data_IF_839641482279
#
_entry.id   IF_839641482279
#
_cell.length_a   1.000
_cell.length_b   1.000
_cell.length_c   1.000
_cell.angle_alpha   90.00
_cell.angle_beta   90.00
_cell.angle_gamma   90.00
#
_symmetry.space_group_name_H-M   'P 1'
#
loop_
_entity.id
_entity.type
_entity.pdbx_description
1 polymer ?
#
# COMPACT_ATOMS: atom_id res chain seq x y z
N UNK A 1 -6.85 7.74 -18.30
CA UNK A 1 -6.52 7.42 -16.78
C UNK A 1 -5.64 7.18 -17.14
N UNK A 2 -4.33 7.27 -15.99
CA UNK A 2 -2.60 7.16 -15.71
C UNK A 2 -2.39 5.15 -15.64
N UNK A 3 -3.60 4.69 -15.31
CA UNK A 3 -3.43 3.12 -14.87
C UNK A 3 -3.59 2.29 -16.09
N UNK A 4 -4.44 3.00 -17.58
CA UNK A 4 -4.58 2.36 -18.64
C UNK A 4 -3.34 2.61 -19.12
N UNK A 5 -2.30 3.45 -19.24
CA UNK A 5 -0.93 3.00 -20.13
C UNK A 5 0.05 2.16 -19.34
N UNK A 6 -0.47 1.02 -18.44
CA UNK A 6 0.34 0.64 -17.33
C UNK A 6 -0.24 -1.05 -17.50
N UNK A 7 -1.93 -0.93 -16.51
CA UNK A 7 -2.16 -2.12 -16.42
C UNK A 7 -2.01 -3.79 -17.16
N UNK A 8 -1.64 -3.21 -18.64
CA UNK A 8 -2.02 -4.36 -19.23
C UNK A 8 -0.18 -4.64 -19.85
N UNK A 9 0.52 -4.06 -19.76
CA UNK A 9 1.46 -4.85 -19.61
C UNK A 9 2.53 -5.32 -18.30
N UNK A 10 1.83 -4.48 -17.24
CA UNK A 10 3.18 -4.57 -15.91
C UNK A 10 2.02 -4.86 -14.86
N UNK A 11 2.20 -5.84 -14.21
CA UNK A 11 1.50 -6.18 -12.65
C UNK A 11 2.48 -5.73 -11.54
N UNK A 12 3.15 -4.99 -11.52
CA UNK A 12 3.98 -4.21 -10.52
C UNK A 12 4.78 -2.77 -10.90
N UNK A 13 4.42 -2.30 -10.28
CA UNK A 13 4.53 -0.24 -10.57
C UNK A 13 4.98 0.11 -9.55
N UNK A 14 6.16 0.51 -9.46
CA UNK A 14 7.08 1.23 -8.24
C UNK A 14 7.49 3.14 -8.55
N UNK A 15 6.55 3.71 -7.79
CA UNK A 15 6.22 5.05 -7.36
C UNK A 15 7.76 5.95 -6.68
N UNK A 16 8.50 5.73 -7.41
CA UNK A 16 9.54 6.42 -7.19
C UNK A 16 10.35 7.80 -7.38
N UNK A 17 10.44 8.98 -6.50
CA UNK A 17 10.95 10.33 -6.09
C UNK A 17 11.36 10.36 -5.20
N UNK A 18 12.70 11.41 -5.42
CA UNK A 18 14.27 11.83 -4.69
C UNK A 18 13.95 12.99 -4.35
N UNK A 19 12.71 13.36 -3.92
CA UNK A 19 12.43 14.65 -2.59
C UNK A 19 11.32 14.02 -1.97
N UNK A 20 10.88 14.88 -0.84
CA UNK A 20 10.00 14.52 0.22
C UNK A 20 8.82 15.52 -0.65
N UNK A 21 7.84 15.32 -0.48
CA UNK A 21 6.43 16.18 -1.02
C UNK A 21 6.83 15.94 -2.68
N UNK A 22 6.83 15.27 -3.21
CA UNK A 22 7.21 15.16 -4.46
C UNK A 22 5.79 14.78 -5.46
N UNK A 23 5.11 14.81 -4.85
CA UNK A 23 3.43 14.34 -5.44
C UNK A 23 3.79 12.49 -5.47
N UNK A 24 4.29 11.66 -4.72
CA UNK A 24 4.75 10.22 -4.66
C UNK A 24 3.11 9.75 -4.65
N UNK A 25 2.85 9.91 -3.02
CA UNK A 25 1.10 10.00 -2.45
C UNK A 25 0.26 10.32 -3.20
N UNK A 26 0.39 11.66 -4.34
CA UNK A 26 -1.08 12.03 -4.64
C UNK A 26 -0.90 11.26 -6.41
N UNK A 27 0.25 10.86 -6.81
CA UNK A 27 -0.02 9.85 -7.85
C UNK A 27 -0.37 8.44 -7.47
N UNK A 28 -0.08 7.94 -6.30
CA UNK A 28 -0.36 6.72 -5.79
C UNK A 28 -2.17 6.83 -5.45
N UNK A 29 -2.92 7.64 -4.97
CA UNK A 29 -4.04 8.03 -4.41
C UNK A 29 -4.63 7.64 -5.78
N UNK A 30 -4.02 8.62 -6.73
CA UNK A 30 -4.85 8.82 -8.55
C UNK A 30 -4.99 7.28 -9.04
N UNK A 31 -3.89 6.38 -9.19
CA UNK A 31 -3.57 4.89 -9.39
C UNK A 31 -5.20 3.94 -8.54
N UNK A 32 -5.20 4.16 -7.10
CA UNK A 32 -5.86 3.84 -6.63
C UNK A 32 -7.41 3.85 -7.08
N UNK A 33 -7.78 5.27 -7.04
CA UNK A 33 -9.09 5.63 -7.10
C UNK A 33 -9.16 4.51 -9.03
N UNK A 34 -8.42 5.02 -9.98
CA UNK A 34 -8.88 4.48 -11.16
C UNK A 34 -8.55 2.72 -11.44
N UNK A 35 -7.62 2.28 -10.90
CA UNK A 35 -8.22 0.96 -9.87
C UNK A 35 -9.68 0.66 -9.66
N UNK A 36 -9.98 1.44 -8.63
CA UNK A 36 -11.04 1.04 -7.90
C UNK A 36 -12.63 1.38 -8.83
N UNK A 37 -12.46 2.59 -9.77
CA UNK A 37 -13.04 2.46 -10.64
C UNK A 37 -13.45 1.47 -11.93
N UNK A 38 -12.36 0.52 -12.32
CA UNK A 38 -11.74 -0.37 -13.34
C UNK A 38 -12.13 -1.59 -12.65
N UNK A 39 -12.44 -1.98 -11.15
CA UNK A 39 -12.84 -3.28 -10.25
C UNK A 39 -11.48 -3.79 -10.22
N UNK A 40 -10.22 -3.37 -10.48
CA UNK A 40 -9.33 -3.93 -10.39
C UNK A 40 -8.64 -4.35 -8.81
N UNK A 41 -8.51 -5.56 -8.40
CA UNK A 41 -7.89 -5.93 -6.90
C UNK A 41 -6.35 -5.57 -6.86
N UNK A 42 -6.02 -4.48 -6.18
CA UNK A 42 -4.93 -4.35 -6.23
C UNK A 42 -4.05 -4.25 -4.71
N UNK A 43 -2.70 -4.67 -4.76
CA UNK A 43 -1.58 -5.00 -3.63
C UNK A 43 -0.97 -3.19 -3.45
N UNK A 44 -1.00 -3.38 -2.24
CA UNK A 44 0.12 -2.06 -1.80
C UNK A 44 0.81 -2.72 -0.68
N UNK A 45 2.48 -1.86 -1.07
CA UNK A 45 3.89 -1.88 -0.41
C UNK A 45 3.84 -0.61 -0.44
N UNK A 46 4.82 0.18 0.54
CA UNK A 46 5.83 0.72 0.97
C UNK A 46 7.25 0.79 1.05
N UNK A 47 8.32 1.32 1.09
CA UNK A 47 9.53 1.19 1.16
C UNK A 47 9.92 1.38 2.93
N UNK A 48 8.87 2.26 3.29
CA UNK A 48 8.92 3.21 4.56
C UNK A 48 7.29 2.73 4.75
N UNK A 49 7.10 4.11 5.26
CA UNK A 49 5.20 4.22 5.95
C UNK A 49 4.88 5.63 5.40
N UNK A 50 3.89 5.24 4.72
CA UNK A 50 2.89 5.57 4.02
C UNK A 50 1.08 5.93 4.37
N UNK A 51 0.53 6.94 4.53
CA UNK A 51 -0.75 7.41 5.20
C UNK A 51 -0.42 7.68 6.39
N UNK A 52 0.40 8.32 6.66
CA UNK A 52 0.33 8.80 8.30
C UNK A 52 -0.68 10.43 8.01
N UNK A 53 -1.15 10.72 8.93
CA UNK A 53 -2.29 11.79 9.26
C UNK A 53 -1.41 13.05 9.68
N UNK A 54 -0.04 13.11 10.51
CA UNK A 54 0.49 14.46 10.93
C UNK A 54 1.83 14.28 10.13
N UNK A 55 2.36 15.15 9.39
CA UNK A 55 3.77 15.66 9.49
C UNK A 55 4.43 16.61 10.26
N UNK A 56 4.92 15.88 11.46
CA UNK A 56 5.56 16.30 12.52
C UNK A 56 5.97 17.39 11.94
N UNK A 57 6.74 18.05 10.79
CA UNK A 57 7.46 19.33 10.33
C UNK A 57 7.06 20.29 9.93
N UNK A 58 5.95 19.84 9.35
CA UNK A 58 4.99 20.69 8.08
C UNK A 58 3.29 21.03 8.70
N UNK A 59 2.68 20.70 9.65
CA UNK A 59 1.43 21.49 9.70
C UNK A 59 0.63 21.49 8.83
N UNK A 60 0.46 20.16 7.43
CA UNK A 60 -0.27 20.12 6.79
C UNK A 60 -0.72 18.51 7.05
N UNK A 61 -2.18 18.32 6.67
CA UNK A 61 -2.51 16.89 6.40
C UNK A 61 -1.72 15.76 5.30
N UNK A 62 -1.15 14.96 5.41
CA UNK A 62 -0.94 14.30 4.43
C UNK A 62 -1.80 13.23 4.02
N UNK A 63 -2.25 13.02 2.82
CA UNK A 63 -3.01 12.30 1.71
C UNK A 63 -3.45 10.77 2.65
N UNK A 64 -4.16 10.34 3.08
CA UNK A 64 -4.39 8.92 3.21
C UNK A 64 -4.20 8.36 2.41
N UNK A 65 -4.32 7.11 2.30
CA UNK A 65 -4.55 6.19 1.41
C UNK A 65 -5.98 5.14 1.79
N UNK A 66 -7.15 5.24 1.04
CA UNK A 66 -8.37 4.53 1.24
C UNK A 66 -8.07 3.09 0.43
N UNK A 67 -8.32 2.23 0.70
CA UNK A 67 -8.52 1.02 0.20
C UNK A 67 -9.78 0.52 0.30
N UNK A 68 -10.54 -0.10 -1.15
CA UNK A 68 -11.65 -0.66 -1.23
C UNK A 68 -11.64 -2.10 -0.91
N UNK A 69 -12.92 -2.99 -0.67
CA UNK A 69 -12.82 -4.27 -0.28
C UNK A 69 -12.01 -5.16 -1.01
N UNK A 70 -11.22 -6.15 -0.67
CA UNK A 70 -10.16 -6.99 -1.95
C UNK A 70 -9.31 -6.43 -1.56
N UNK A 71 -8.70 -5.29 -1.46
CA UNK A 71 -7.52 -4.75 -1.70
C UNK A 71 -6.34 -5.36 -0.66
N UNK A 72 -5.70 -5.93 -0.95
CA UNK A 72 -4.52 -6.54 -0.19
C UNK A 72 -2.84 -5.48 0.10
N UNK A 73 -2.62 -5.40 0.89
CA UNK A 73 -1.33 -4.61 1.51
C UNK A 73 -0.40 -5.04 2.59
N UNK A 74 0.40 -4.95 2.83
CA UNK A 74 1.47 -4.44 3.57
C UNK A 74 1.50 -3.51 4.37
N UNK A 75 1.70 -4.18 5.30
CA UNK A 75 1.93 -2.98 7.08
C UNK A 75 2.08 -3.84 8.45
N UNK A 76 2.53 -2.87 9.26
CA UNK A 76 3.42 -3.73 10.69
C UNK A 76 1.95 -3.54 11.39
N UNK A 77 1.80 -4.35 12.62
CA UNK A 77 0.94 -4.88 13.67
C UNK A 77 0.78 -3.73 14.28
N UNK A 78 1.43 -2.47 14.55
CA UNK A 78 1.58 -1.47 15.31
C UNK A 78 0.54 -0.58 14.21
N UNK A 79 0.57 -0.13 12.74
CA UNK A 79 0.12 0.49 12.12
C UNK A 79 -1.36 0.15 11.78
N UNK A 80 -1.87 -1.06 12.15
CA UNK A 80 -2.92 -2.16 11.25
C UNK A 80 -3.67 -1.42 12.86
N UNK A 81 -3.48 -1.15 14.35
CA UNK A 81 -4.24 -0.56 14.95
C UNK A 81 -4.80 0.91 14.18
N UNK A 82 -3.99 1.48 13.78
CA UNK A 82 -4.46 3.02 12.84
C UNK A 82 -5.27 2.94 12.00
N UNK A 83 -6.03 1.80 11.16
CA UNK A 83 -6.48 1.87 10.21
C UNK A 83 -8.16 1.76 10.77
N UNK A 84 -9.06 2.35 9.93
CA UNK A 84 -10.54 2.30 10.25
C UNK A 84 -11.30 1.29 9.07
N UNK A 85 -10.69 0.70 8.50
CA UNK A 85 -11.25 -0.34 7.46
C UNK A 85 -10.99 -1.86 8.60
N UNK A 86 -12.00 -2.42 7.75
CA UNK A 86 -11.72 -3.54 8.44
C UNK A 86 -10.89 -5.08 8.03
N UNK A 87 -10.15 -5.06 8.17
CA UNK A 87 -8.92 -5.89 7.86
C UNK A 87 -9.03 -7.21 8.04
N UNK A 88 -8.69 -8.35 7.17
CA UNK A 88 -8.30 -10.03 7.37
C UNK A 88 -6.72 -10.14 7.49
N UNK A 89 -6.60 -9.95 8.60
CA UNK A 89 -5.02 -10.51 8.73
C UNK A 89 -4.24 -12.40 7.72
N UNK A 90 -4.04 -11.99 6.77
CA UNK A 90 -3.82 -13.49 5.74
C UNK A 90 -2.25 -14.10 5.84
N UNK A 91 -1.33 -12.78 6.33
CA UNK A 91 0.08 -13.82 6.90
C UNK A 91 0.75 -12.88 8.00
N UNK A 92 1.26 -12.88 9.03
CA UNK A 92 2.22 -12.40 9.62
C UNK A 92 3.93 -12.88 8.92
N UNK A 93 4.66 -12.26 8.31
CA UNK A 93 5.85 -12.26 7.79
C UNK A 93 6.79 -12.12 8.77
N UNK A 94 7.80 -13.28 7.99
CA UNK A 94 9.29 -13.19 9.05
C UNK A 94 9.76 -11.59 9.13
N UNK A 95 9.61 -10.66 8.06
CA UNK A 95 10.06 -9.25 8.13
C UNK A 95 9.87 -8.32 9.11
N UNK A 96 10.46 -7.69 10.00
CA UNK A 96 10.52 -6.48 10.43
C UNK A 96 11.49 -5.36 9.98
N UNK A 97 10.46 -4.22 11.01
CA UNK A 97 11.08 -2.88 10.78
C UNK A 97 11.06 -2.55 12.37
N UNK A 98 11.35 -0.95 12.67
CA UNK A 98 11.30 -0.62 13.75
C UNK A 98 10.14 -0.29 14.06
N UNK A 99 9.10 -0.29 13.54
CA UNK A 99 7.25 -0.14 13.57
C UNK A 99 6.78 -1.39 13.75
N UNK A 100 7.61 -2.86 14.02
CA UNK A 100 7.17 -4.06 14.73
C UNK A 100 7.62 -4.84 13.12
N UNK A 101 6.62 -6.46 12.92
CA UNK A 101 6.71 -7.32 12.25
C UNK A 101 5.82 -7.19 10.79
N UNK A 102 6.42 -7.21 9.64
CA UNK A 102 5.51 -6.94 8.63
C UNK A 102 4.51 -8.08 8.50
N UNK A 103 3.31 -7.55 7.95
CA UNK A 103 2.05 -8.32 7.62
C UNK A 103 1.48 -7.98 6.49
N UNK A 104 0.70 -9.37 5.91
CA UNK A 104 -0.19 -8.96 4.70
C UNK A 104 -1.89 -8.95 5.32
N UNK A 105 -2.15 -8.07 5.18
CA UNK A 105 -3.60 -7.19 5.23
C UNK A 105 -4.50 -7.60 3.95
N UNK A 106 -5.65 -8.36 3.87
CA UNK A 106 -6.75 -7.83 3.12
C UNK A 106 -7.46 -6.99 3.52
N UNK A 107 -8.22 -6.35 2.72
CA UNK A 107 -9.68 -5.81 3.50
C UNK A 107 -10.65 -5.81 3.04
N UNK A 108 -11.29 -6.44 4.07
CA UNK A 108 -13.23 -6.98 4.19
C UNK A 108 -14.25 -6.08 4.20
N UNK A 109 -14.17 -4.68 4.64
CA UNK A 109 -14.81 -3.48 4.77
C UNK A 109 -14.17 -1.84 4.15
N UNK A 110 -14.46 -1.29 3.30
CA UNK A 110 -13.43 -0.30 3.09
C UNK A 110 -13.28 0.96 3.65
N UNK A 111 -11.68 1.41 3.63
CA UNK A 111 -11.75 2.54 4.45
C UNK A 111 -9.77 3.13 3.78
N UNK A 112 -9.88 3.83 5.51
CA UNK A 112 -8.53 4.47 5.02
C UNK A 112 -7.33 3.89 6.04
N UNK A 113 -6.40 3.21 5.32
CA UNK A 113 -5.05 2.00 6.19
C UNK A 113 -3.58 2.58 6.04
N UNK A 114 -2.66 2.62 6.79
CA UNK A 114 -1.49 2.82 6.82
C UNK A 114 -0.78 1.49 6.31
N UNK A 115 -0.09 1.89 5.21
CA UNK A 115 0.90 1.12 4.62
C UNK A 115 2.68 1.03 5.01
N UNK A 116 2.82 -0.40 5.54
CA UNK A 116 4.68 -0.02 5.27
C UNK A 116 5.19 -1.23 5.31
N UNK A 117 6.18 -1.37 4.46
CA UNK A 117 6.97 -2.52 3.97
C UNK A 117 8.70 -2.44 4.44
N UNK A 118 8.94 -3.52 3.66
CA UNK A 118 10.60 -4.43 4.00
C UNK A 118 11.28 -2.82 3.52
N UNK A 119 12.40 -2.66 3.91
CA UNK A 119 13.88 -1.53 3.24
C UNK A 119 14.10 -2.61 2.43
N UNK A 120 14.58 -3.77 2.08
CA UNK A 120 15.10 -4.61 1.18
C UNK A 120 14.42 -4.68 -0.25
N UNK A 121 15.18 -4.12 -1.09
CA UNK A 121 14.78 -4.35 -2.49
C UNK A 121 13.94 -6.23 -2.78
N UNK A 122 14.89 -7.37 -2.45
CA UNK A 122 14.62 -8.36 -2.23
C UNK A 122 13.26 -8.82 -1.73
N UNK A 123 12.94 -8.39 -0.29
CA UNK A 123 11.66 -8.85 0.20
C UNK A 123 10.85 -7.64 -0.02
N UNK A 124 11.04 -6.91 -0.85
CA UNK A 124 9.58 -6.51 -1.49
C UNK A 124 9.60 -7.02 -2.73
N UNK A 125 10.25 -7.64 -3.34
CA UNK A 125 10.06 -8.62 -4.92
C UNK A 125 9.29 -9.95 -4.05
N UNK A 126 9.63 -10.19 -3.08
CA UNK A 126 9.19 -11.56 -2.18
C UNK A 126 7.73 -11.40 -2.02
N UNK A 127 7.71 -10.04 -1.42
CA UNK A 127 6.37 -9.41 -0.53
C UNK A 127 5.44 -9.23 -1.88
N UNK A 128 5.84 -8.57 -3.33
CA UNK A 128 5.11 -8.24 -3.82
C UNK A 128 4.20 -9.48 -5.00
N UNK A 129 5.37 -10.91 -5.00
CA UNK A 129 4.68 -11.93 -5.78
C UNK A 129 3.92 -12.48 -4.70
N UNK A 130 4.33 -12.57 -3.37
CA UNK A 130 2.84 -13.05 -2.35
C UNK A 130 1.99 -12.62 -2.63
N UNK A 131 1.64 -11.46 -2.99
CA UNK A 131 0.34 -10.56 -2.87
C UNK A 131 -0.13 -10.61 -4.37
N UNK A 132 0.80 -10.95 -5.19
CA UNK A 132 -0.17 -10.98 -6.63
C UNK A 132 -0.62 -13.01 -6.51
N UNK A 133 0.51 -13.03 -6.34
CA UNK A 133 -0.37 -15.07 -6.19
C UNK A 133 -1.64 -15.23 -5.11
N UNK A 134 -2.13 -14.24 -4.07
CA UNK A 134 -2.95 -14.12 -3.33
C UNK A 134 -3.92 -13.29 -3.94
N UNK A 135 -3.91 -13.16 -5.38
CA UNK A 135 -5.06 -12.79 -6.41
C UNK A 135 -5.21 -10.95 -6.71
N UNK A 136 -4.34 -10.27 -5.83
CA UNK A 136 -4.14 -8.97 -6.47
C UNK A 136 -3.64 -9.10 -7.84
N UNK A 137 -4.33 -8.20 -9.04
CA UNK A 137 -3.87 -7.99 -10.38
C UNK A 137 -2.76 -7.20 -10.19
N UNK A 138 -2.66 -6.10 -9.75
CA UNK A 138 -1.47 -5.38 -9.66
C UNK A 138 -1.28 -5.15 -8.16
N UNK A 139 0.18 -4.63 -8.19
CA UNK A 139 1.21 -4.25 -6.76
C UNK A 139 1.63 -3.16 -7.05
#
# INVERSE_FOLDING_TARGET
MLLQYIKDEYKTISIVGMAKNSGKTVALNQLIAEAIDENIVIGLISTGRDGESEDIATETEKPKIFAEEGTYFATTTELLSLSDATVEIIEITDYRTPLGEILIGRVKDSGYIQIAGPQSLTQIKELSQKILNLGAQIV
#
